data_IF_620976344140
#
_entry.id   IF_620976344140
#
_cell.length_a   1.000
_cell.length_b   1.000
_cell.length_c   1.000
_cell.angle_alpha   90.00
_cell.angle_beta   90.00
_cell.angle_gamma   90.00
#
_symmetry.space_group_name_H-M   'P 1'
#
loop_
_entity.id
_entity.type
_entity.pdbx_description
1 polymer ?
#
# COMPACT_ATOMS: atom_id res chain seq x y z
N UNK A 1 -6.91 10.44 27.58
CA UNK A 1 -6.69 10.66 26.52
C UNK A 1 -5.75 11.48 26.42
N UNK A 2 -5.34 13.13 26.78
CA UNK A 2 -4.85 13.85 26.46
C UNK A 2 -3.70 13.72 26.62
N UNK A 3 -2.78 12.99 27.35
CA UNK A 3 -1.41 12.59 27.28
C UNK A 3 -1.52 11.61 25.86
N UNK A 4 -2.27 10.98 25.40
CA UNK A 4 -2.00 10.07 23.74
C UNK A 4 -2.04 10.99 23.39
N UNK A 5 -2.86 11.82 22.97
CA UNK A 5 -2.99 12.76 22.04
C UNK A 5 -2.10 13.41 21.44
N UNK A 6 -1.36 14.23 22.93
CA UNK A 6 0.11 15.27 22.88
C UNK A 6 1.24 14.55 22.20
N UNK A 7 1.15 12.96 22.88
CA UNK A 7 2.18 11.81 21.89
C UNK A 7 2.28 11.75 20.82
N UNK A 8 1.27 11.62 20.10
CA UNK A 8 0.56 11.25 18.51
C UNK A 8 1.00 12.71 18.37
N UNK A 9 0.70 13.67 18.76
CA UNK A 9 0.91 15.42 18.22
C UNK A 9 2.26 15.48 17.57
N UNK A 10 3.13 15.12 18.76
CA UNK A 10 4.78 15.52 18.76
C UNK A 10 4.93 14.40 18.05
N UNK A 11 4.99 13.20 17.94
CA UNK A 11 5.33 12.14 16.73
C UNK A 11 5.35 12.57 15.55
N UNK A 12 4.13 13.03 15.68
CA UNK A 12 3.67 13.31 14.40
C UNK A 12 4.53 14.33 13.52
N UNK A 13 4.25 15.55 14.45
CA UNK A 13 5.07 17.04 14.19
C UNK A 13 6.54 16.76 13.66
N UNK A 14 7.44 15.68 14.66
CA UNK A 14 8.29 15.45 14.60
C UNK A 14 8.80 14.87 13.51
N UNK A 15 8.05 13.58 12.73
CA UNK A 15 8.86 13.00 11.79
C UNK A 15 7.74 13.70 10.75
N UNK A 16 7.12 14.36 10.44
CA UNK A 16 6.55 15.56 9.38
C UNK A 16 7.75 16.43 9.57
N UNK A 17 8.48 17.40 9.96
CA UNK A 17 9.36 18.10 10.00
C UNK A 17 10.98 17.39 9.30
N UNK A 18 10.86 16.45 9.42
CA UNK A 18 12.03 15.18 9.38
C UNK A 18 11.89 14.84 7.99
N UNK A 19 10.87 14.48 7.70
CA UNK A 19 10.50 14.38 6.21
C UNK A 19 10.51 15.22 5.11
N UNK A 20 10.19 16.52 5.58
CA UNK A 20 10.12 18.03 5.26
C UNK A 20 11.89 18.36 4.66
N UNK A 21 12.25 17.76 4.97
CA UNK A 21 13.85 18.29 4.75
C UNK A 21 14.62 17.08 4.01
N UNK A 22 13.70 16.21 3.95
CA UNK A 22 14.23 14.63 2.26
C UNK A 22 13.10 15.24 1.04
N UNK A 23 12.35 16.33 0.98
CA UNK A 23 11.61 16.54 0.25
C UNK A 23 11.53 16.19 -1.47
N UNK A 24 12.86 16.28 -1.76
CA UNK A 24 13.58 16.18 -3.23
C UNK A 24 13.64 14.46 -3.13
N UNK A 25 14.22 14.04 -2.15
CA UNK A 25 14.29 11.95 -2.15
C UNK A 25 12.27 11.06 -2.21
N UNK A 26 11.80 12.23 -1.40
CA UNK A 26 10.42 11.95 -1.62
C UNK A 26 9.72 12.32 -2.75
N UNK A 27 9.92 13.07 -4.00
CA UNK A 27 9.62 13.57 -4.88
C UNK A 27 10.36 12.09 -5.77
N UNK A 28 10.99 11.70 -5.63
CA UNK A 28 11.91 10.94 -6.46
C UNK A 28 11.21 9.52 -6.01
N UNK A 29 10.95 8.98 -5.01
CA UNK A 29 10.32 7.98 -4.53
C UNK A 29 8.43 8.42 -4.94
N UNK A 30 7.78 9.22 -5.28
CA UNK A 30 6.56 9.13 -5.84
C UNK A 30 6.84 9.58 -7.57
N UNK A 31 7.90 9.52 -7.96
CA UNK A 31 8.03 9.26 -9.40
C UNK A 31 8.34 7.72 -9.57
N UNK A 32 9.22 7.06 -8.95
CA UNK A 32 9.05 5.61 -8.67
C UNK A 32 7.64 4.84 -8.65
N UNK A 33 6.88 5.60 -8.41
CA UNK A 33 5.14 5.11 -8.41
C UNK A 33 4.55 4.96 -9.65
N UNK A 34 4.96 5.62 -10.83
CA UNK A 34 4.58 5.86 -11.86
C UNK A 34 4.43 4.58 -12.54
N UNK A 35 5.30 3.37 -12.20
CA UNK A 35 4.43 1.85 -13.04
C UNK A 35 3.49 1.64 -13.27
N UNK A 36 2.27 2.06 -12.39
CA UNK A 36 0.70 1.82 -12.91
C UNK A 36 0.71 2.76 -14.10
N UNK A 37 1.34 3.79 -14.22
CA UNK A 37 0.71 4.90 -15.10
C UNK A 37 1.90 4.50 -16.87
N UNK A 38 2.78 3.81 -16.53
CA UNK A 38 3.51 2.84 -17.58
C UNK A 38 2.92 1.55 -17.82
N UNK A 39 2.21 0.96 -17.06
CA UNK A 39 1.71 -0.19 -17.19
C UNK A 39 0.32 0.13 -18.64
N UNK A 40 -0.61 1.27 -17.42
CA UNK A 40 -1.77 1.57 -18.77
C UNK A 40 -1.07 1.78 -20.07
N UNK A 41 -0.24 2.65 -20.64
CA UNK A 41 -0.12 2.69 -22.06
C UNK A 41 0.18 1.46 -22.46
N UNK A 42 0.65 0.64 -22.02
CA UNK A 42 1.15 -0.90 -22.24
C UNK A 42 -0.07 -1.66 -22.99
N UNK A 43 -0.87 -1.28 -21.99
CA UNK A 43 -2.40 -2.31 -21.85
C UNK A 43 -3.07 -1.47 -22.34
N UNK A 44 -2.89 -0.30 -22.88
CA UNK A 44 -4.42 0.08 -23.91
C UNK A 44 -3.61 0.25 -24.98
N UNK A 45 -2.35 0.31 -25.25
CA UNK A 45 -1.91 -0.63 -26.90
C UNK A 45 -2.49 -1.61 -27.32
N UNK A 46 -2.17 -2.69 -26.14
CA UNK A 46 -2.31 -3.78 -26.42
C UNK A 46 -3.63 -4.28 -26.62
N UNK A 47 -4.56 -3.41 -25.99
CA UNK A 47 -6.57 -3.33 -26.57
C UNK A 47 -6.68 -2.91 -27.46
N UNK A 48 -5.98 -2.31 -28.15
CA UNK A 48 -6.44 -1.43 -29.27
C UNK A 48 -5.86 -2.18 -30.42
N UNK A 49 -4.87 -2.83 -30.17
CA UNK A 49 -3.91 -4.07 -31.42
C UNK A 49 -5.21 -5.32 -31.37
N UNK A 50 -5.63 -6.09 -29.86
CA UNK A 50 -6.53 -6.96 -30.03
C UNK A 50 -7.86 -7.19 -30.03
N UNK A 51 -8.07 -5.92 -30.09
CA UNK A 51 -9.77 -5.48 -30.05
C UNK A 51 -10.48 -5.90 -28.84
N UNK A 52 -9.60 -5.71 -27.73
CA UNK A 52 -9.82 -6.33 -26.49
C UNK A 52 -8.64 -6.52 -25.38
N UNK A 53 -8.56 -6.58 -23.89
CA UNK A 53 -7.57 -6.64 -23.03
C UNK A 53 -7.59 -8.40 -22.98
N UNK A 54 -6.42 -8.33 -23.23
CA UNK A 54 -6.35 -9.73 -22.94
C UNK A 54 -6.89 -11.18 -23.64
N UNK A 55 -7.52 -10.53 -25.10
CA UNK A 55 -8.28 -11.74 -26.20
C UNK A 55 -9.74 -11.75 -25.21
N UNK A 56 -10.15 -10.56 -23.96
CA UNK A 56 -11.47 -10.46 -23.46
C UNK A 56 -11.89 -9.57 -24.36
N UNK A 57 -13.14 -8.98 -24.65
CA UNK A 57 -13.46 -8.06 -25.49
C UNK A 57 -14.48 -7.40 -24.28
N UNK A 58 -14.91 -6.06 -23.92
CA UNK A 58 -15.50 -5.15 -23.49
C UNK A 58 -17.06 -5.94 -23.59
N UNK A 59 -17.41 -6.67 -24.03
CA UNK A 59 -18.66 -7.03 -24.30
C UNK A 59 -19.06 -8.71 -23.66
N UNK A 60 -17.38 -8.95 -23.18
CA UNK A 60 -17.17 -10.24 -22.32
C UNK A 60 -16.47 -10.10 -20.63
N UNK A 61 -17.38 -8.86 -20.65
CA UNK A 61 -16.63 -8.06 -19.43
C UNK A 61 -14.94 -7.50 -19.21
N UNK A 62 -14.22 -7.79 -19.96
CA UNK A 62 -13.17 -6.80 -20.52
C UNK A 62 -12.99 -5.51 -19.83
N UNK A 63 -11.81 -4.67 -19.60
CA UNK A 63 -11.86 -3.20 -19.54
C UNK A 63 -11.72 -2.87 -21.32
N UNK A 64 -12.44 -1.45 -20.72
CA UNK A 64 -12.16 -0.80 -22.21
C UNK A 64 -11.28 0.26 -21.64
N UNK A 65 -11.08 1.05 -22.92
CA UNK A 65 -9.49 1.96 -22.96
C UNK A 65 -9.83 3.11 -21.83
N UNK A 66 -10.98 3.54 -21.93
CA UNK A 66 -11.34 4.56 -20.44
C UNK A 66 -11.03 4.26 -18.80
N UNK A 67 -12.01 2.91 -18.86
CA UNK A 67 -11.95 1.89 -17.68
C UNK A 67 -10.35 1.75 -17.22
N UNK A 68 -9.61 1.30 -18.62
CA UNK A 68 -8.21 1.40 -18.19
C UNK A 68 -7.40 2.12 -17.30
N UNK A 69 -7.60 3.63 -18.38
CA UNK A 69 -7.26 4.96 -18.01
C UNK A 69 -7.49 5.16 -16.67
N UNK A 70 -8.76 5.68 -16.04
CA UNK A 70 -9.06 5.26 -14.73
C UNK A 70 -8.54 4.27 -13.55
N UNK A 71 -8.56 2.96 -13.93
CA UNK A 71 -7.99 1.92 -13.27
C UNK A 71 -6.44 2.01 -12.74
N UNK A 72 -5.78 2.81 -13.63
CA UNK A 72 -4.23 2.51 -13.55
C UNK A 72 -4.31 4.23 -12.56
N UNK A 73 -4.43 5.22 -13.03
CA UNK A 73 -4.73 6.58 -12.53
C UNK A 73 -5.02 6.32 -10.70
N UNK A 74 -6.21 5.53 -10.46
CA UNK A 74 -6.83 4.89 -9.53
C UNK A 74 -5.68 4.07 -8.93
N UNK A 75 -4.71 3.58 -9.57
CA UNK A 75 -3.95 2.34 -8.91
C UNK A 75 -2.58 2.98 -8.16
N UNK A 76 -2.20 4.21 -9.25
CA UNK A 76 -1.07 4.88 -8.93
C UNK A 76 -1.91 5.83 -7.32
N UNK A 77 -2.81 6.17 -7.40
CA UNK A 77 -3.50 7.29 -6.24
C UNK A 77 -2.73 6.10 -4.95
N UNK A 78 -3.90 5.09 -4.83
CA UNK A 78 -3.94 4.51 -3.72
C UNK A 78 -2.99 3.84 -3.63
N UNK A 79 -1.43 3.37 -4.27
CA UNK A 79 -0.26 2.84 -3.95
C UNK A 79 0.27 4.08 -3.81
N UNK A 80 0.21 5.15 -3.77
CA UNK A 80 1.31 6.09 -2.97
C UNK A 80 0.68 6.04 -1.39
N UNK A 81 -0.39 6.17 -0.95
CA UNK A 81 -0.97 5.82 -0.01
C UNK A 81 -0.93 4.57 1.17
N UNK A 82 -0.64 3.91 -0.03
CA UNK A 82 -0.74 2.03 0.78
C UNK A 82 0.80 1.65 0.87
N UNK A 83 1.40 2.54 0.90
CA UNK A 83 2.64 1.87 0.86
C UNK A 83 3.75 1.65 1.76
N UNK A 84 4.19 0.29 2.44
CA UNK A 84 4.74 0.37 4.00
C UNK A 84 6.58 0.11 3.57
N UNK A 85 7.34 0.65 4.48
CA UNK A 85 8.66 -0.05 4.64
C UNK A 85 9.03 -0.61 5.81
N UNK A 86 8.09 -1.12 6.24
CA UNK A 86 8.83 -1.12 8.16
C UNK A 86 9.87 -2.13 7.80
N UNK A 87 9.62 -3.20 7.05
CA UNK A 87 11.17 -4.08 7.46
C UNK A 87 12.24 -3.86 7.35
N UNK A 88 12.98 -2.61 6.41
CA UNK A 88 14.04 -2.45 6.50
C UNK A 88 14.55 -1.25 7.56
N UNK A 89 13.40 -0.84 7.97
CA UNK A 89 13.82 0.55 9.43
C UNK A 89 13.57 -0.40 10.44
N UNK A 90 13.11 -1.40 10.52
CA UNK A 90 13.01 -2.08 11.71
C UNK A 90 14.31 -2.82 11.74
N UNK A 91 14.64 -4.12 10.59
CA UNK A 91 15.80 -4.50 10.33
C UNK A 91 17.16 -3.62 10.82
N UNK A 92 17.02 -2.37 10.34
CA UNK A 92 18.37 -1.82 10.47
C UNK A 92 18.48 -1.72 12.07
N UNK A 93 17.56 -0.92 12.60
CA UNK A 93 16.99 -1.04 14.15
C UNK A 93 17.43 -2.00 14.97
N UNK A 94 17.30 -3.45 14.12
CA UNK A 94 17.67 -4.33 15.42
C UNK A 94 19.07 -4.64 15.12
N UNK A 95 19.81 -5.14 14.12
CA UNK A 95 21.12 -4.88 13.81
C UNK A 95 22.06 -3.88 14.56
N UNK A 96 21.47 -2.13 14.21
CA UNK A 96 22.27 -1.37 14.91
C UNK A 96 22.29 -1.52 16.66
N UNK A 97 21.45 -2.13 17.19
CA UNK A 97 20.82 -2.42 19.21
C UNK A 97 20.15 -1.26 19.32
N UNK A 98 19.56 -0.33 18.15
CA UNK A 98 18.64 0.69 18.49
C UNK A 98 17.18 0.12 18.82
N UNK A 99 16.68 -0.94 18.45
CA UNK A 99 15.62 -1.45 19.35
C UNK A 99 15.81 -1.52 20.70
N UNK A 100 16.90 -1.96 21.07
CA UNK A 100 16.99 -1.97 22.79
C UNK A 100 16.37 -0.70 23.48
N UNK A 101 17.22 0.32 23.60
CA UNK A 101 16.40 1.71 24.40
C UNK A 101 14.81 2.17 23.54
N UNK A 102 14.36 1.51 22.78
CA UNK A 102 12.97 1.60 22.43
C UNK A 102 11.92 0.64 23.36
N UNK A 103 12.15 -0.74 23.32
CA UNK A 103 11.73 -1.69 24.06
C UNK A 103 11.72 -0.99 25.75
N UNK A 104 12.70 -0.39 26.33
CA UNK A 104 12.15 0.62 27.45
C UNK A 104 11.52 1.50 27.62
N UNK A 105 11.01 2.16 26.69
CA UNK A 105 10.35 3.22 26.41
C UNK A 105 8.86 2.46 26.62
N UNK A 106 7.56 3.66 27.14
CA UNK A 106 6.52 3.53 27.63
C UNK A 106 5.45 3.41 26.44
N UNK A 107 6.15 3.80 25.12
CA UNK A 107 5.42 3.64 23.46
C UNK A 107 6.26 1.79 22.82
N UNK A 108 5.54 1.19 22.22
CA UNK A 108 5.42 0.18 21.66
C UNK A 108 6.03 0.28 20.23
N UNK A 109 7.56 -0.05 19.89
CA UNK A 109 7.78 0.86 18.58
C UNK A 109 7.03 0.80 17.70
N UNK A 110 6.29 -0.08 17.30
CA UNK A 110 5.62 -0.23 15.95
C UNK A 110 4.55 1.28 16.10
N UNK A 111 4.65 1.65 16.86
CA UNK A 111 4.06 2.99 16.49
C UNK A 111 4.56 4.28 15.98
N UNK A 112 5.73 4.13 16.22
CA UNK A 112 7.32 5.07 15.37
C UNK A 112 7.13 4.78 14.31
N UNK A 113 7.10 3.78 13.93
CA UNK A 113 7.22 3.27 12.22
C UNK A 113 5.80 3.61 11.52
N UNK A 114 4.40 3.46 12.34
CA UNK A 114 3.28 3.81 11.73
C UNK A 114 3.10 5.50 11.60
N UNK A 115 3.78 6.06 12.83
CA UNK A 115 3.57 7.65 12.42
C UNK A 115 4.58 7.85 11.78
N UNK A 116 6.03 7.21 11.22
CA UNK A 116 6.49 8.05 9.94
C UNK A 116 6.28 8.01 8.87
N UNK A 117 5.55 6.62 8.36
CA UNK A 117 4.73 6.24 7.37
C UNK A 117 3.11 7.49 7.09
N UNK A 118 2.68 8.12 8.57
CA UNK A 118 1.43 8.63 8.16
C UNK A 118 2.34 10.19 7.90
N UNK A 119 3.10 10.36 8.46
CA UNK A 119 4.04 11.69 8.06
C UNK A 119 4.55 11.71 6.78
N UNK A 120 5.45 10.67 6.09
CA UNK A 120 5.80 10.42 4.98
C UNK A 120 4.69 10.41 3.73
N UNK A 121 3.19 10.01 4.03
CA UNK A 121 1.65 9.70 3.51
C UNK A 121 1.64 11.36 3.31
N UNK A 122 1.44 12.08 3.88
CA UNK A 122 0.93 13.45 4.63
C UNK A 122 1.97 14.42 3.50
N UNK A 123 3.29 13.93 3.54
CA UNK A 123 4.28 14.73 2.47
C UNK A 123 4.40 14.46 1.19
N UNK A 124 3.68 13.17 0.61
CA UNK A 124 3.54 13.23 -0.50
C UNK A 124 2.03 13.43 -1.44
N UNK A 125 1.29 14.13 -0.54
CA UNK A 125 0.28 14.59 -0.86
C UNK A 125 0.36 15.62 -2.03
N UNK A 126 0.90 17.19 -2.09
CA UNK A 126 1.49 17.77 -3.14
C UNK A 126 1.57 17.02 -4.18
N UNK A 127 2.41 16.18 -4.11
CA UNK A 127 3.49 15.40 -5.61
C UNK A 127 2.24 14.67 -6.06
N UNK A 128 1.27 13.87 -5.20
CA UNK A 128 0.34 13.14 -5.98
C UNK A 128 -0.59 14.10 -6.52
N UNK A 129 -1.34 15.05 -6.11
CA UNK A 129 -1.62 15.38 -6.64
C UNK A 129 -1.12 16.64 -8.17
N UNK A 130 0.13 16.85 -8.01
CA UNK A 130 0.48 17.99 -9.21
C UNK A 130 0.87 16.62 -10.26
N UNK A 131 1.05 15.27 -9.72
CA UNK A 131 1.40 14.22 -10.87
C UNK A 131 -0.06 13.73 -11.36
N UNK A 132 -1.09 13.63 -10.78
CA UNK A 132 -2.57 13.35 -11.06
C UNK A 132 -3.01 14.43 -11.91
N UNK A 133 -2.87 16.05 -11.41
CA UNK A 133 -3.23 16.96 -12.29
C UNK A 133 -2.79 16.76 -14.04
N UNK A 134 -1.23 16.48 -14.03
CA UNK A 134 -0.96 16.56 -14.92
C UNK A 134 -1.28 15.35 -15.94
N UNK A 135 -1.39 14.43 -15.26
CA UNK A 135 -1.57 13.15 -16.11
C UNK A 135 -2.71 13.70 -16.77
N UNK A 136 -4.25 14.54 -16.07
CA UNK A 136 -5.23 14.71 -16.55
C UNK A 136 -5.09 15.79 -17.60
N UNK A 137 -4.18 16.44 -17.64
CA UNK A 137 -4.03 18.05 -18.53
C UNK A 137 -3.40 16.79 -19.98
N UNK A 138 -2.84 16.03 -19.57
CA UNK A 138 -2.31 14.72 -20.96
C UNK A 138 -3.09 14.18 -21.33
N UNK A 139 -4.11 13.52 -20.44
CA UNK A 139 -5.46 12.40 -21.05
C UNK A 139 -6.46 12.92 -19.97
N UNK A 140 -7.20 14.06 -20.78
CA UNK A 140 -8.53 14.87 -20.55
C UNK A 140 -9.61 14.05 -20.70
N UNK A 141 -9.57 12.94 -21.83
CA UNK A 141 -10.31 12.24 -22.04
C UNK A 141 -10.81 10.83 -20.55
N UNK A 142 -9.67 10.82 -20.07
CA UNK A 142 -9.75 9.72 -18.76
C UNK A 142 -10.30 10.68 -17.73
N UNK A 143 -10.87 11.85 -17.84
CA UNK A 143 -11.21 12.55 -16.40
C UNK A 143 -12.56 12.37 -16.22
N UNK A 144 -12.60 12.18 -14.68
CA UNK A 144 -13.96 11.70 -13.73
C UNK A 144 -13.91 12.52 -12.40
N UNK A 145 -15.18 12.65 -12.29
CA UNK A 145 -14.94 13.21 -10.46
C UNK A 145 -16.21 12.42 -9.59
N UNK A 146 -15.36 11.61 -8.24
CA UNK A 146 -16.40 10.69 -7.92
C UNK A 146 -17.15 11.34 -6.98
N UNK A 147 -18.55 10.79 -6.70
CA UNK A 147 -18.96 11.12 -5.73
C UNK A 147 -18.95 11.38 -4.43
N UNK A 148 -18.94 12.58 -3.20
CA UNK A 148 -18.38 12.19 -2.28
C UNK A 148 -18.82 11.27 -1.35
N UNK A 149 -19.74 10.65 -1.56
CA UNK A 149 -19.97 9.67 -0.91
C UNK A 149 -19.08 8.56 -1.42
N UNK A 150 -18.63 8.06 -2.46
CA UNK A 150 -17.59 7.01 -2.94
C UNK A 150 -16.39 7.46 -2.35
N UNK A 151 -15.65 8.91 -2.62
CA UNK A 151 -14.72 9.69 -1.86
C UNK A 151 -14.77 8.91 -0.81
N UNK A 152 -15.55 9.59 0.18
CA UNK A 152 -15.27 8.80 1.33
C UNK A 152 -15.25 7.07 1.99
N UNK A 153 -15.64 6.26 0.88
CA UNK A 153 -15.47 5.29 0.88
C UNK A 153 -14.25 4.71 -0.01
N UNK A 154 -13.55 5.45 -0.57
CA UNK A 154 -12.98 5.12 -1.16
C UNK A 154 -11.28 5.77 -0.28
N UNK A 155 -11.41 6.53 0.50
CA UNK A 155 -10.64 6.85 1.43
C UNK A 155 -10.43 5.90 2.76
N UNK A 156 -11.50 5.59 2.95
CA UNK A 156 -11.29 4.69 4.10
C UNK A 156 -10.92 3.31 3.57
N UNK A 157 -11.31 2.78 2.50
CA UNK A 157 -10.85 1.45 1.92
C UNK A 157 -9.76 1.83 1.77
N UNK A 158 -9.01 2.86 1.45
CA UNK A 158 -7.47 3.08 1.24
C UNK A 158 -6.90 3.21 2.49
N UNK A 159 -7.10 3.52 3.83
CA UNK A 159 -6.49 3.69 5.21
C UNK A 159 -6.18 2.09 5.42
N UNK A 160 -7.91 1.30 5.38
CA UNK A 160 -8.08 0.33 5.86
C UNK A 160 -6.77 -1.00 4.92
N UNK A 161 -6.81 -0.64 3.30
CA UNK A 161 -5.88 -1.19 2.70
C UNK A 161 -4.58 -0.77 3.20
N UNK A 162 -4.04 0.56 3.74
CA UNK A 162 -2.95 0.74 4.41
C UNK A 162 -2.42 -0.28 5.08
N UNK A 163 -3.59 0.13 6.25
CA UNK A 163 -3.40 -0.44 7.72
C UNK A 163 -2.96 -2.41 7.35
N UNK A 164 -3.65 -3.26 6.65
CA UNK A 164 -3.62 -4.25 5.94
C UNK A 164 -1.91 -4.38 5.28
N UNK A 165 -1.51 -3.67 5.10
CA UNK A 165 -0.17 -3.26 4.36
C UNK A 165 1.24 -3.12 5.49
N UNK A 166 0.75 -2.31 6.32
CA UNK A 166 1.30 -2.20 7.36
C UNK A 166 1.65 -3.13 7.82
N UNK A 167 0.54 -3.84 8.44
CA UNK A 167 0.70 -5.10 9.57
C UNK A 167 1.42 -6.48 8.75
N UNK A 168 1.26 -6.68 7.34
CA UNK A 168 2.11 -7.68 6.32
C UNK A 168 3.79 -7.44 6.89
N UNK A 169 3.90 -5.82 6.90
CA UNK A 169 5.08 -5.35 6.50
C UNK A 169 5.47 -5.52 7.75
N UNK A 170 4.93 -5.25 9.39
CA UNK A 170 4.92 -5.65 10.42
C UNK A 170 5.30 -6.88 11.33
N UNK A 171 4.70 -8.15 10.35
CA UNK A 171 4.62 -9.34 10.47
C UNK A 171 6.27 -9.69 10.11
N UNK A 172 6.35 -9.61 8.76
CA UNK A 172 8.28 -9.70 7.96
C UNK A 172 8.76 -9.42 9.10
N UNK A 173 8.90 -8.34 9.47
CA UNK A 173 9.95 -7.11 10.61
C UNK A 173 9.93 -8.15 11.22
N UNK A 174 8.89 -8.08 12.06
CA UNK A 174 9.01 -9.02 13.32
C UNK A 174 9.85 -10.99 13.04
N UNK A 175 9.72 -11.14 12.15
CA UNK A 175 10.81 -12.33 11.83
C UNK A 175 12.01 -12.17 12.06
N UNK A 176 12.90 -10.91 12.24
CA UNK A 176 14.04 -10.85 12.33
C UNK A 176 14.44 -11.40 13.97
N UNK A 177 13.74 -11.15 14.50
CA UNK A 177 13.66 -11.98 15.93
C UNK A 177 14.57 -13.41 15.60
N UNK A 178 13.89 -14.29 14.97
CA UNK A 178 14.26 -15.38 14.44
C UNK A 178 15.50 -15.60 13.39
N UNK A 179 15.89 -14.17 12.34
CA UNK A 179 16.33 -14.66 11.07
C UNK A 179 17.22 -13.38 11.36
N UNK A 180 18.39 -13.06 11.10
CA UNK A 180 19.19 -12.05 11.15
C UNK A 180 18.52 -10.73 10.04
N UNK A 181 18.55 -11.50 8.60
CA UNK A 181 17.82 -10.60 7.67
C UNK A 181 16.47 -11.08 7.39
N UNK A 182 15.45 -9.99 7.21
CA UNK A 182 13.90 -10.66 6.68
C UNK A 182 13.70 -9.55 5.93
N UNK A 183 14.96 -8.95 5.09
CA UNK A 183 14.63 -8.23 4.13
C UNK A 183 14.86 -9.03 3.22
N UNK A 184 15.06 -10.50 3.05
CA UNK A 184 14.75 -11.34 1.69
C UNK A 184 13.06 -11.81 1.62
N UNK A 185 12.15 -11.79 2.81
CA UNK A 185 11.09 -11.81 2.71
C UNK A 185 10.50 -10.59 2.02
N UNK A 186 11.00 -9.62 1.95
CA UNK A 186 10.29 -8.81 2.03
C UNK A 186 10.15 -8.53 0.14
N UNK A 187 11.78 -8.79 -0.13
CA UNK A 187 11.80 -9.15 -1.53
C UNK A 187 10.37 -9.75 -2.48
N UNK A 188 10.30 -10.93 -1.15
CA UNK A 188 8.84 -11.78 -1.83
C UNK A 188 7.91 -11.24 -1.52
N UNK A 189 7.56 -10.79 -0.58
CA UNK A 189 6.26 -9.79 -0.27
C UNK A 189 6.16 -8.77 -2.06
N UNK A 190 7.24 -8.31 -2.08
CA UNK A 190 7.12 -7.12 -3.25
C UNK A 190 6.83 -7.87 -4.78
N UNK A 191 7.42 -9.02 -4.54
CA UNK A 191 7.21 -9.54 -5.53
C UNK A 191 5.76 -10.10 -5.99
N UNK A 192 5.68 -10.68 -4.61
CA UNK A 192 3.65 -11.09 -4.78
C UNK A 192 3.10 -9.59 -4.90
N UNK A 193 3.41 -8.15 -4.13
CA UNK A 193 2.17 -7.36 -4.48
C UNK A 193 2.31 -6.46 -5.83
N UNK A 194 3.51 -6.63 -6.24
CA UNK A 194 3.56 -6.45 -8.11
C UNK A 194 2.75 -7.31 -9.20
N UNK A 195 2.47 -8.58 -8.61
CA UNK A 195 1.49 -9.48 -9.23
C UNK A 195 -0.13 -9.50 -8.97
N UNK A 196 0.14 -9.79 -7.78
CA UNK A 196 -1.50 -10.33 -7.32
C UNK A 196 -2.27 -9.06 -6.56
N UNK A 197 -1.55 -7.91 -6.74
CA UNK A 197 -2.28 -6.69 -6.25
C UNK A 197 -3.47 -6.01 -7.05
N UNK A 198 -3.09 -6.41 -8.42
CA UNK A 198 -3.47 -5.60 -9.44
C UNK A 198 -2.61 -4.29 -10.15
N UNK A 199 -1.84 -4.34 -9.47
CA UNK A 199 -0.30 -3.06 -9.79
C UNK A 199 0.31 -2.92 -11.65
N UNK A 200 0.13 -4.02 -11.71
CA UNK A 200 0.86 -4.67 -13.44
C UNK A 200 -0.26 -4.66 -14.45
N UNK A 201 -1.80 -5.32 -13.36
CA UNK A 201 -2.39 -5.48 -14.48
C UNK A 201 -3.80 -5.47 -13.93
N UNK A 202 -4.60 -5.33 -14.25
CA UNK A 202 -6.04 -5.39 -13.55
C UNK A 202 -5.90 -7.21 -13.51
N UNK A 203 -7.16 -7.62 -12.39
CA UNK A 203 -7.10 -8.75 -11.99
C UNK A 203 -8.33 -9.15 -13.17
N UNK A 204 -8.87 -9.06 -14.10
CA UNK A 204 -9.58 -9.41 -14.77
C UNK A 204 -8.64 -9.88 -15.72
N UNK A 205 -7.92 -9.69 -15.79
CA UNK A 205 -6.45 -10.18 -17.62
C UNK A 205 -6.12 -11.45 -16.77
N UNK A 206 -6.36 -11.68 -15.77
CA UNK A 206 -5.75 -12.87 -15.33
C UNK A 206 -6.49 -14.42 -15.43
N UNK A 207 -6.07 -15.39 -15.97
CA UNK A 207 -6.84 -16.45 -15.88
C UNK A 207 -8.02 -16.68 -15.05
N UNK A 208 -8.36 -17.48 -14.81
CA UNK A 208 -9.76 -17.73 -13.66
C UNK A 208 -9.16 -18.10 -12.59
N UNK A 209 -8.62 -19.35 -12.99
CA UNK A 209 -7.83 -19.98 -11.53
C UNK A 209 -6.48 -19.20 -10.55
N UNK A 210 -6.27 -17.84 -11.71
CA UNK A 210 -4.94 -17.26 -10.97
C UNK A 210 -5.98 -16.58 -10.16
N UNK A 211 -6.66 -15.55 -10.86
CA UNK A 211 -7.67 -14.61 -10.07
C UNK A 211 -8.58 -14.99 -8.86
N UNK A 212 -9.10 -16.28 -8.95
CA UNK A 212 -9.40 -17.12 -7.22
C UNK A 212 -8.33 -16.60 -6.57
N UNK A 213 -7.42 -17.56 -6.89
CA UNK A 213 -6.28 -17.55 -5.60
C UNK A 213 -5.66 -16.40 -5.19
N UNK A 214 -5.62 -15.40 -6.54
CA UNK A 214 -5.28 -14.05 -5.60
C UNK A 214 -6.16 -13.58 -4.63
N UNK A 215 -7.59 -14.01 -4.53
CA UNK A 215 -8.91 -13.35 -4.10
C UNK A 215 -8.66 -13.79 -2.78
N UNK A 216 -7.84 -14.97 -2.44
CA UNK A 216 -7.56 -15.23 -0.93
C UNK A 216 -6.21 -14.76 -0.26
N UNK A 217 -5.28 -14.19 -0.77
CA UNK A 217 -4.48 -13.38 -0.37
C UNK A 217 -4.77 -11.80 -0.32
N UNK A 218 -4.22 -11.26 0.91
CA UNK A 218 -4.22 -9.76 1.15
C UNK A 218 -4.09 -8.51 -0.13
N UNK A 219 -3.57 -9.47 -1.18
CA UNK A 219 -2.51 -8.21 -2.41
C UNK A 219 -4.30 -7.62 -3.00
N UNK A 220 -4.72 -8.11 -3.76
CA UNK A 220 -6.07 -7.78 -4.19
C UNK A 220 -6.93 -6.36 -3.18
N UNK A 221 -7.26 -7.00 -2.29
CA UNK A 221 -7.74 -5.53 -1.06
C UNK A 221 -6.86 -4.65 -1.29
N UNK A 222 -5.19 -4.38 -1.17
CA UNK A 222 -4.60 -3.67 -0.76
C UNK A 222 -4.92 -2.22 -1.92
N UNK A 223 -4.58 -2.82 -3.29
CA UNK A 223 -4.81 -2.22 -4.46
C UNK A 223 -6.17 -2.00 -5.01
N UNK A 224 -6.05 -3.16 -5.73
CA UNK A 224 -7.07 -3.47 -6.80
C UNK A 224 -8.51 -2.80 -5.97
N UNK A 225 -9.01 -2.94 -5.20
CA UNK A 225 -10.56 -3.21 -4.28
C UNK A 225 -10.41 -1.25 -4.35
N UNK A 226 -9.49 -0.93 -3.91
CA UNK A 226 -10.22 0.55 -3.29
C UNK A 226 -9.67 1.04 -4.84
N UNK A 227 -9.11 0.92 -5.68
CA UNK A 227 -8.57 1.83 -6.92
C UNK A 227 -10.03 1.42 -8.23
N UNK A 228 -10.44 0.44 -7.76
CA UNK A 228 -11.73 -0.11 -8.59
C UNK A 228 -12.49 1.21 -7.98
N UNK A 229 -12.93 1.26 -7.12
CA UNK A 229 -13.74 1.55 -6.23
C UNK A 229 -13.66 3.83 -6.73
N UNK A 230 -12.22 3.73 -6.50
CA UNK A 230 -12.08 4.99 -7.38
C UNK A 230 -12.49 5.15 -8.53
N UNK A 231 -11.72 4.54 -9.58
CA UNK A 231 -12.07 4.23 -10.77
C UNK A 231 -13.80 4.36 -10.97
N UNK A 232 -14.66 4.18 -9.95
CA UNK A 232 -15.98 4.12 -10.46
C UNK A 232 -17.17 2.71 -11.24
N UNK A 233 -16.07 1.63 -10.67
CA UNK A 233 -16.05 0.50 -11.35
C UNK A 233 -17.74 0.16 -9.82
N UNK A 234 -18.53 -0.78 -10.76
CA UNK A 234 -19.45 -1.18 -10.23
C UNK A 234 -19.02 -2.67 -9.34
N UNK A 235 -18.97 -2.58 -8.03
CA UNK A 235 -18.75 -3.90 -7.67
C UNK A 235 -18.53 -4.19 -6.20
N UNK A 236 -18.86 -5.06 -5.55
CA UNK A 236 -19.34 -5.57 -4.00
C UNK A 236 -18.47 -4.76 -3.17
N UNK A 237 -18.89 -3.86 -2.68
CA UNK A 237 -18.11 -2.89 -1.70
C UNK A 237 -17.98 -3.11 -0.30
N UNK A 238 -19.03 -3.98 -0.01
CA UNK A 238 -19.54 -4.81 0.87
C UNK A 238 -18.43 -5.97 1.49
N UNK A 239 -18.50 -6.53 0.28
CA UNK A 239 -17.85 -8.37 0.38
C UNK A 239 -16.33 -7.24 0.46
N UNK A 240 -15.80 -6.22 -0.07
CA UNK A 240 -14.09 -5.63 -0.19
C UNK A 240 -14.01 -5.19 1.39
N UNK A 241 -14.65 -4.13 1.91
CA UNK A 241 -14.25 -4.19 3.22
C UNK A 241 -14.35 -5.36 3.98
N UNK A 242 -15.84 -6.13 3.90
CA UNK A 242 -15.31 -7.43 5.06
C UNK A 242 -13.81 -8.28 4.64
N UNK A 243 -13.52 -7.96 3.51
CA UNK A 243 -12.19 -9.14 3.31
C UNK A 243 -10.99 -8.25 3.81
N UNK A 244 -11.06 -7.07 3.66
CA UNK A 244 -9.96 -5.71 4.63
C UNK A 244 -10.20 -6.08 6.17
N UNK A 245 -11.76 -6.03 6.58
CA UNK A 245 -11.80 -6.16 8.34
C UNK A 245 -11.26 -7.88 8.08
N UNK A 246 -11.29 -9.02 7.75
CA UNK A 246 -11.48 -9.91 7.91
C UNK A 246 -9.16 -9.77 7.33
N UNK A 247 -8.78 -9.50 7.20
CA UNK A 247 -6.92 -9.15 6.82
C UNK A 247 -6.96 -8.78 8.03
N UNK A 248 -7.45 -7.56 8.46
CA UNK A 248 -7.24 -6.77 9.94
C UNK A 248 -7.24 -7.98 11.15
N UNK A 249 -8.19 -8.50 11.17
CA UNK A 249 -8.62 -9.42 12.44
C UNK A 249 -7.45 -10.64 12.49
N UNK A 250 -7.13 -11.09 11.45
CA UNK A 250 -5.86 -12.43 11.55
C UNK A 250 -4.86 -11.78 11.86
N UNK A 251 -4.27 -10.56 11.16
CA UNK A 251 -2.93 -9.85 11.40
C UNK A 251 -2.78 -9.29 12.46
N UNK A 252 -3.45 -8.45 12.81
CA UNK A 252 -3.22 -7.95 14.25
C UNK A 252 -3.01 -8.98 14.90
N UNK A 253 -3.57 -9.78 15.88
CA UNK A 253 -3.58 -10.81 16.53
C UNK A 253 -2.21 -11.50 16.73
N UNK A 254 -1.47 -11.86 15.23
CA UNK A 254 -0.77 -12.94 14.21
C UNK A 254 0.76 -11.73 14.91
N UNK A 255 0.64 -10.41 14.34
CA UNK A 255 1.58 -9.93 14.69
C UNK A 255 2.05 -9.39 16.11
N UNK A 256 1.09 -9.25 16.99
CA UNK A 256 0.88 -8.84 18.35
C UNK A 256 1.27 -10.36 19.33
N UNK A 257 1.51 -11.50 18.97
CA UNK A 257 1.79 -12.62 19.26
C UNK A 257 2.89 -12.89 19.13
N UNK A 258 3.53 -12.70 17.92
CA UNK A 258 4.87 -12.88 17.00
C UNK A 258 5.78 -12.04 17.71
N UNK A 259 5.34 -10.75 17.97
CA UNK A 259 6.09 -10.02 18.38
C UNK A 259 6.61 -10.10 20.11
N UNK A 260 5.52 -10.84 20.68
CA UNK A 260 5.62 -11.16 22.16
C UNK A 260 6.75 -11.94 22.65
N UNK A 261 6.49 -12.97 21.41
CA UNK A 261 7.69 -14.62 21.21
C UNK A 261 8.96 -14.08 20.79
N UNK A 262 8.80 -12.97 20.33
CA UNK A 262 9.96 -12.28 19.37
C UNK A 262 11.09 -11.78 20.71
N UNK A 263 10.34 -10.96 20.59
CA UNK A 263 10.79 -9.93 22.29
C UNK A 263 11.99 -10.82 23.52
N UNK A 264 11.33 -11.63 23.93
CA UNK A 264 12.51 -12.62 24.50
C UNK A 264 13.00 -13.39 23.95
N UNK A 265 13.62 -13.17 22.61
CA UNK A 265 14.64 -13.96 22.01
C UNK A 265 15.69 -12.87 21.72
N UNK A 266 15.36 -11.57 21.49
CA UNK A 266 15.88 -10.44 20.76
C UNK A 266 17.17 -10.42 21.77
N UNK A 267 18.33 -10.72 21.36
CA UNK A 267 19.93 -10.37 22.37
C UNK A 267 19.81 -9.04 20.77
N UNK A 268 20.68 -7.81 21.79
CA UNK A 268 21.12 -6.85 21.06
C UNK A 268 22.28 -7.08 20.67
N UNK A 269 22.11 -7.30 19.24
CA UNK A 269 23.71 -7.78 18.11
C UNK A 269 24.56 -6.08 18.49
N UNK A 270 25.52 -6.18 18.75
CA UNK A 270 26.52 -5.27 19.22
C UNK A 270 26.65 -4.75 20.48
N UNK A 271 26.27 -5.85 21.33
CA UNK A 271 26.86 -5.98 23.15
C UNK A 271 28.06 -6.69 23.07
#
# INVERSE_FOLDING_TARGET
MRRLVRLARVLLTTQYAYMLEYRVEIALWALSGLVPLLMMALWIHQADMAGGLGGVTPAEGGLNRLELARYFLSAFIVRQFTIAWVVFAFEEDALQGRLSPMLLQPLHPLWRYLTAHLAEQATRVPFVAGLTALFLLVVPWAAWLPSPGRLFLVVLATALAFAVNFLLQCLIAVLCFWTERASALERLHTLAMMFLSGLLAPLEVFPPAVRQAAQWTPFPWIIHFPARLLAGAELNVAGGFCALAGWLALLLPLTLLLWRAGVGRYAAMGA
#
